data_IF_707904611389
#
_entry.id   IF_707904611389
#
_cell.length_a   1.000
_cell.length_b   1.000
_cell.length_c   1.000
_cell.angle_alpha   90.00
_cell.angle_beta   90.00
_cell.angle_gamma   90.00
#
_symmetry.space_group_name_H-M   'P 1'
#
loop_
_entity.id
_entity.type
_entity.pdbx_description
1 polymer ?
#
# COMPACT_ATOMS: atom_id res chain seq x y z
N UNK A 1 -14.27 -20.85 -26.11
CA UNK A 1 -12.85 -19.62 -26.16
C UNK A 1 -12.02 -20.93 -24.56
N UNK A 2 -11.25 -21.59 -25.13
CA UNK A 2 -10.70 -22.23 -23.93
C UNK A 2 -9.67 -21.03 -23.44
N UNK A 3 -9.72 -21.29 -22.12
CA UNK A 3 -9.05 -20.22 -21.43
C UNK A 3 -7.32 -20.68 -21.13
N UNK A 4 -6.57 -20.70 -21.44
CA UNK A 4 -5.09 -21.38 -21.25
C UNK A 4 -4.40 -20.37 -19.90
N UNK A 5 -4.69 -19.39 -19.49
CA UNK A 5 -4.21 -18.51 -18.15
C UNK A 5 -3.16 -19.59 -16.96
N UNK A 6 -3.96 -21.19 -17.03
CA UNK A 6 -3.02 -21.78 -16.62
C UNK A 6 -1.74 -22.40 -17.14
N UNK A 7 -1.88 -22.37 -17.90
CA UNK A 7 -0.25 -23.22 -18.83
C UNK A 7 0.78 -21.64 -18.97
N UNK A 8 -0.04 -20.51 -19.15
CA UNK A 8 0.50 -19.38 -18.80
C UNK A 8 1.53 -18.91 -18.09
N UNK A 9 0.37 -19.11 -16.48
CA UNK A 9 0.97 -18.88 -14.64
C UNK A 9 2.26 -20.12 -15.15
N UNK A 10 2.08 -21.05 -15.30
CA UNK A 10 3.30 -22.15 -15.29
C UNK A 10 4.11 -21.96 -16.01
N UNK A 11 3.98 -21.52 -17.30
CA UNK A 11 5.38 -20.80 -18.12
C UNK A 11 6.28 -19.85 -17.28
N UNK A 12 5.07 -19.32 -16.92
CA UNK A 12 5.61 -17.95 -16.55
C UNK A 12 6.20 -18.00 -14.86
N UNK A 13 5.78 -18.52 -14.28
CA UNK A 13 6.43 -19.35 -12.79
C UNK A 13 7.86 -20.20 -13.26
N UNK A 14 7.81 -20.83 -14.40
CA UNK A 14 8.86 -21.04 -14.61
C UNK A 14 10.10 -20.40 -14.87
N UNK A 15 9.58 -19.36 -15.57
CA UNK A 15 10.88 -18.63 -16.36
C UNK A 15 11.47 -17.77 -14.94
N UNK A 16 10.09 -17.35 -14.14
CA UNK A 16 10.69 -16.23 -13.20
C UNK A 16 11.68 -16.95 -11.85
N UNK A 17 11.31 -18.63 -11.80
CA UNK A 17 12.33 -18.87 -11.18
C UNK A 17 14.09 -19.37 -11.75
N UNK A 18 13.69 -19.77 -12.94
CA UNK A 18 15.25 -19.51 -13.91
C UNK A 18 15.33 -17.81 -13.58
N UNK A 19 14.94 -17.03 -13.34
CA UNK A 19 15.05 -15.69 -13.19
C UNK A 19 15.49 -15.22 -14.68
N UNK A 20 14.53 -15.86 -15.83
CA UNK A 20 14.44 -15.06 -16.98
C UNK A 20 13.51 -14.18 -17.30
N UNK A 21 13.32 -13.20 -16.65
CA UNK A 21 12.14 -12.01 -16.25
C UNK A 21 11.87 -11.06 -17.21
N UNK A 22 12.92 -10.97 -18.48
CA UNK A 22 12.55 -10.70 -19.76
C UNK A 22 11.61 -11.68 -20.85
N UNK A 23 11.66 -12.66 -20.76
CA UNK A 23 11.26 -14.01 -21.29
C UNK A 23 9.92 -14.55 -20.72
N UNK A 24 9.79 -13.60 -19.28
CA UNK A 24 8.28 -13.84 -18.65
C UNK A 24 7.67 -12.59 -19.27
N UNK A 25 8.41 -11.35 -19.43
CA UNK A 25 7.45 -10.08 -20.02
C UNK A 25 7.05 -10.59 -21.50
N UNK A 26 7.69 -10.69 -22.47
CA UNK A 26 7.25 -11.24 -23.79
C UNK A 26 6.22 -11.92 -23.76
N UNK A 27 6.41 -13.06 -22.63
CA UNK A 27 4.95 -14.38 -22.65
C UNK A 27 3.81 -13.50 -22.01
N UNK A 28 4.21 -12.33 -21.13
CA UNK A 28 2.81 -11.42 -20.69
C UNK A 28 2.85 -10.73 -21.81
N UNK A 29 3.19 -10.29 -22.91
CA UNK A 29 2.39 -9.24 -23.90
C UNK A 29 1.58 -10.21 -24.93
N UNK A 30 2.52 -11.37 -25.07
CA UNK A 30 1.61 -12.74 -26.10
C UNK A 30 0.03 -13.42 -25.23
N UNK A 31 0.03 -13.33 -23.74
CA UNK A 31 -0.54 -13.86 -23.09
C UNK A 31 -1.92 -12.42 -23.61
N UNK A 32 -1.73 -10.95 -23.23
CA UNK A 32 -2.62 -9.66 -23.06
C UNK A 32 -2.94 -9.64 -24.44
N UNK A 33 -2.26 -10.32 -25.50
CA UNK A 33 -2.74 -9.87 -26.94
C UNK A 33 -3.31 -11.16 -27.54
N UNK A 34 -3.13 -12.18 -26.87
CA UNK A 34 -4.31 -13.73 -27.21
C UNK A 34 -5.79 -13.34 -27.02
N UNK A 35 -6.30 -12.32 -26.55
CA UNK A 35 -8.32 -12.65 -26.58
C UNK A 35 -8.51 -13.35 -25.16
N UNK A 36 -7.51 -13.65 -23.96
CA UNK A 36 -7.98 -14.93 -23.03
C UNK A 36 -8.78 -13.91 -21.87
N UNK A 37 -9.46 -14.45 -21.32
CA UNK A 37 -9.97 -13.85 -20.46
C UNK A 37 -8.72 -13.38 -19.48
N UNK A 38 -9.08 -12.39 -18.87
CA UNK A 38 -8.26 -11.31 -18.11
C UNK A 38 -8.29 -12.36 -16.67
N UNK A 39 -7.70 -12.56 -15.97
CA UNK A 39 -6.92 -13.35 -14.70
C UNK A 39 -5.73 -12.93 -14.62
N UNK A 40 -5.70 -12.12 -13.49
CA UNK A 40 -4.77 -11.22 -12.64
C UNK A 40 -3.54 -12.12 -11.97
N UNK A 41 -4.15 -13.50 -11.55
CA UNK A 41 -2.57 -14.32 -11.20
C UNK A 41 -2.10 -14.55 -12.71
N UNK A 42 -1.97 -14.03 -13.88
CA UNK A 42 -0.87 -14.35 -14.60
C UNK A 42 0.17 -13.33 -14.41
N UNK A 43 -0.19 -11.54 -15.05
CA UNK A 43 0.92 -10.95 -14.67
C UNK A 43 1.29 -10.70 -13.28
N UNK A 44 0.61 -11.14 -12.26
CA UNK A 44 0.95 -11.33 -10.03
C UNK A 44 1.84 -12.12 -10.26
N UNK A 45 2.24 -13.20 -11.59
CA UNK A 45 3.16 -13.98 -11.16
C UNK A 45 4.66 -13.37 -11.44
N UNK A 46 4.71 -12.47 -12.77
CA UNK A 46 6.11 -11.22 -12.95
C UNK A 46 5.82 -10.86 -12.09
N UNK A 47 5.03 -9.65 -11.40
CA UNK A 47 5.26 -8.92 -10.26
C UNK A 47 5.57 -9.41 -9.23
N UNK A 48 5.27 -10.92 -8.76
CA UNK A 48 6.03 -11.32 -7.29
C UNK A 48 7.62 -11.66 -7.63
N UNK A 49 7.96 -12.25 -8.91
CA UNK A 49 9.57 -12.42 -9.66
C UNK A 49 10.31 -11.12 -9.43
N UNK A 50 9.45 -9.78 -10.05
CA UNK A 50 10.03 -8.46 -9.37
C UNK A 50 10.20 -8.49 -8.04
N UNK A 51 9.49 -8.54 -7.40
CA UNK A 51 9.43 -7.86 -5.79
C UNK A 51 10.77 -9.16 -4.92
N UNK A 52 10.04 -10.57 -5.48
CA UNK A 52 11.38 -11.41 -4.94
C UNK A 52 13.26 -10.85 -5.05
N UNK A 53 13.43 -10.16 -6.62
CA UNK A 53 14.46 -10.03 -7.12
C UNK A 53 14.92 -8.59 -6.65
N UNK A 54 13.37 -7.62 -5.81
CA UNK A 54 13.96 -6.30 -5.43
C UNK A 54 13.73 -5.28 -6.34
N UNK A 55 13.36 -5.58 -7.71
CA UNK A 55 12.69 -4.87 -8.69
C UNK A 55 11.72 -3.99 -8.48
N UNK A 56 11.64 -3.51 -7.45
CA UNK A 56 10.15 -2.91 -6.76
C UNK A 56 9.54 -2.05 -8.03
N UNK A 57 10.29 -0.92 -8.43
CA UNK A 57 10.15 -0.31 -9.83
C UNK A 57 9.49 -0.79 -11.05
N UNK A 58 9.80 -1.68 -10.87
CA UNK A 58 8.90 -2.39 -11.98
C UNK A 58 8.34 -3.65 -12.10
N UNK A 59 7.90 -3.82 -10.54
CA UNK A 59 6.66 -4.44 -10.01
C UNK A 59 5.70 -3.20 -10.00
N UNK A 60 5.76 -2.01 -9.35
CA UNK A 60 5.07 -1.03 -9.49
C UNK A 60 4.72 -0.10 -10.51
N UNK A 61 5.60 -0.24 -11.40
CA UNK A 61 4.89 0.32 -13.11
C UNK A 61 4.59 -0.68 -13.56
N UNK A 62 4.06 -2.17 -13.52
CA UNK A 62 3.58 -3.18 -14.11
C UNK A 62 1.87 -2.82 -13.42
N UNK A 63 2.02 -2.92 -11.65
CA UNK A 63 0.49 -2.76 -11.30
C UNK A 63 0.10 -1.38 -11.90
N UNK A 64 0.65 -0.26 -11.86
CA UNK A 64 0.27 1.33 -12.57
C UNK A 64 -0.53 0.68 -13.72
N UNK A 65 0.16 0.30 -14.68
CA UNK A 65 0.22 -0.34 -16.04
C UNK A 65 -1.17 -1.00 -16.28
N UNK A 66 -1.36 -1.90 -15.23
CA UNK A 66 -2.74 -2.60 -15.16
C UNK A 66 -4.27 -1.99 -14.40
N UNK A 67 -3.38 -0.88 -13.74
CA UNK A 67 -4.57 0.21 -13.43
C UNK A 67 -5.02 0.86 -14.22
N UNK A 68 -4.35 1.32 -15.36
CA UNK A 68 -4.12 2.81 -16.24
C UNK A 68 -5.29 1.61 -17.37
N UNK A 69 -5.29 0.34 -17.33
CA UNK A 69 -5.90 -0.29 -18.60
C UNK A 69 -7.21 -0.38 -18.09
N UNK A 70 -7.27 -0.12 -16.73
CA UNK A 70 -8.70 -0.92 -16.14
C UNK A 70 -9.10 -2.15 -15.04
N UNK A 71 -7.68 -2.76 -15.46
CA UNK A 71 -7.31 -4.49 -15.45
C UNK A 71 -7.43 -4.39 -13.55
N UNK A 72 -8.23 -5.59 -13.03
CA UNK A 72 -8.08 -5.91 -11.90
C UNK A 72 -6.63 -5.99 -11.39
N UNK A 73 -6.34 -5.46 -9.79
CA UNK A 73 -5.07 -5.84 -9.01
C UNK A 73 -5.62 -6.33 -8.09
N UNK A 74 -4.56 -6.83 -6.97
CA UNK A 74 -5.20 -6.82 -5.54
C UNK A 74 -4.41 -6.14 -4.51
N UNK A 75 -5.17 -5.42 -3.41
CA UNK A 75 -4.42 -4.83 -2.67
C UNK A 75 -3.03 -5.12 -1.74
N UNK A 76 -2.73 -6.97 -1.96
CA UNK A 76 -1.60 -7.39 -1.70
C UNK A 76 -0.80 -7.31 -2.32
N UNK A 77 -0.70 -7.39 -3.21
CA UNK A 77 0.42 -6.47 -4.55
C UNK A 77 0.91 -5.53 -4.36
N UNK A 78 -0.03 -4.58 -4.21
CA UNK A 78 1.06 -3.18 -3.74
C UNK A 78 1.26 -3.16 -2.52
N UNK A 79 0.75 -4.16 -1.26
CA UNK A 79 1.60 -3.68 0.06
C UNK A 79 2.79 -4.53 -0.55
N UNK A 80 3.27 -5.28 -1.02
CA UNK A 80 4.28 -5.93 -1.03
C UNK A 80 5.09 -5.29 -1.63
N UNK A 81 4.75 -4.67 -2.70
CA UNK A 81 6.06 -3.41 -3.23
C UNK A 81 6.27 -2.04 -2.32
N UNK A 82 4.76 -2.10 -1.58
CA UNK A 82 4.83 -1.01 -0.64
C UNK A 82 6.33 -0.80 0.65
N UNK A 83 5.85 -2.44 0.81
CA UNK A 83 7.31 -3.16 1.97
C UNK A 83 8.51 -2.94 1.32
N UNK A 84 8.89 -3.36 0.42
CA UNK A 84 9.83 -3.20 -0.21
C UNK A 84 10.72 -1.88 -0.06
N UNK A 85 9.98 -1.03 -0.80
CA UNK A 85 9.91 0.50 -1.00
C UNK A 85 10.63 0.87 0.91
N UNK A 86 9.47 0.46 1.86
CA UNK A 86 10.09 0.99 3.03
C UNK A 86 11.25 0.39 3.86
N UNK A 87 11.52 -1.22 3.04
CA UNK A 87 13.11 -1.55 3.47
C UNK A 87 14.37 -0.86 3.05
N UNK A 88 14.09 -0.27 1.77
CA UNK A 88 14.66 0.59 0.98
C UNK A 88 14.84 1.85 1.42
N UNK A 89 14.14 2.68 2.49
CA UNK A 89 14.53 3.77 2.89
C UNK A 89 13.53 4.68 1.81
N UNK A 90 12.67 4.27 0.99
CA UNK A 90 11.72 5.00 -0.09
C UNK A 90 10.41 5.13 0.29
N UNK A 91 10.39 6.21 1.25
CA UNK A 91 9.17 6.38 2.17
C UNK A 91 8.03 6.94 1.14
N UNK A 92 8.17 7.73 0.31
CA UNK A 92 7.23 8.75 -0.43
C UNK A 92 6.81 7.61 -1.70
N UNK A 93 7.57 6.67 -2.22
CA UNK A 93 6.92 5.48 -2.90
C UNK A 93 5.89 4.48 -1.94
N UNK A 94 7.11 3.71 -0.33
CA UNK A 94 5.88 3.28 -0.20
C UNK A 94 4.79 4.20 0.23
N UNK A 95 4.59 4.72 0.82
CA UNK A 95 3.18 5.95 1.22
C UNK A 95 1.83 5.80 -0.34
N UNK A 96 2.84 6.29 -1.37
CA UNK A 96 1.95 6.09 -2.39
C UNK A 96 1.58 4.33 -2.93
N UNK A 97 2.33 3.69 -2.57
CA UNK A 97 1.49 2.03 -2.77
C UNK A 97 0.76 1.87 -1.90
N UNK A 98 1.35 2.07 -0.43
CA UNK A 98 0.01 1.85 0.25
C UNK A 98 -1.31 2.24 0.08
N UNK A 99 -1.48 3.82 -0.44
CA UNK A 99 -2.50 4.23 -0.80
C UNK A 99 -3.62 3.70 -1.78
N UNK A 100 -2.52 3.02 -3.06
CA UNK A 100 -3.00 2.36 -3.73
C UNK A 100 -3.57 1.00 -3.22
N UNK A 101 -2.72 0.58 -2.41
CA UNK A 101 -3.56 -0.81 -1.76
C UNK A 101 -4.88 -0.75 -1.08
N UNK A 102 -4.81 0.16 -0.40
CA UNK A 102 -6.40 0.64 0.50
C UNK A 102 -7.44 1.18 -0.56
N UNK A 103 -6.75 2.02 -1.76
CA UNK A 103 -7.92 2.36 -2.27
C UNK A 103 -8.55 0.70 -3.32
N UNK A 104 -8.28 -0.07 -3.36
CA UNK A 104 -8.41 -1.10 -3.73
C UNK A 104 -9.18 -2.04 -2.90
N UNK A 105 -8.73 -1.72 -1.73
CA UNK A 105 -9.98 -2.80 -0.86
C UNK A 105 -11.57 -2.19 -0.76
N UNK A 106 -11.99 -3.85 -0.11
CA UNK A 106 -13.30 -4.35 -0.07
C UNK A 106 -13.43 -5.24 0.94
N UNK A 107 -14.61 -4.19 1.42
CA UNK A 107 -15.43 -5.43 2.88
C UNK A 107 -16.10 -6.62 2.23
N UNK A 108 -15.35 -7.56 3.50
CA UNK A 108 -15.54 -8.85 3.49
C UNK A 108 -13.94 -9.51 2.20
N UNK A 109 -13.29 -8.88 1.97
CA UNK A 109 -12.44 -10.05 0.99
C UNK A 109 -11.10 -10.56 2.13
N UNK A 110 -11.16 -10.28 3.17
CA UNK A 110 -10.05 -10.67 4.41
C UNK A 110 -8.67 -10.19 4.50
N UNK A 111 -8.47 -8.88 3.27
CA UNK A 111 -7.03 -8.55 3.38
C UNK A 111 -7.14 -7.70 4.53
N UNK A 112 -5.84 -7.07 5.00
CA UNK A 112 -5.32 -6.22 5.55
C UNK A 112 -4.16 -5.67 5.55
N UNK A 113 -3.86 -4.35 5.79
CA UNK A 113 -2.32 -3.74 5.34
C UNK A 113 -1.29 -4.23 6.39
N UNK A 114 -0.15 -4.37 5.83
CA UNK A 114 1.15 -4.47 6.36
C UNK A 114 1.29 -4.11 7.68
N UNK A 115 1.31 -4.32 9.14
CA UNK A 115 1.62 -3.53 9.83
C UNK A 115 2.70 -2.72 10.23
N UNK A 116 3.57 -3.49 9.92
CA UNK A 116 5.60 -2.63 10.12
C UNK A 116 4.72 -1.33 8.83
N UNK A 117 4.54 -1.93 8.13
CA UNK A 117 4.38 -1.00 6.57
C UNK A 117 3.70 0.23 6.97
N UNK A 118 2.27 0.54 7.89
CA UNK A 118 1.86 1.12 8.53
C UNK A 118 2.50 2.03 9.61
N UNK A 119 2.92 1.28 10.32
CA UNK A 119 3.89 1.77 11.58
C UNK A 119 4.80 2.41 11.08
N UNK A 120 5.79 2.70 9.87
CA UNK A 120 6.53 3.03 9.38
C UNK A 120 6.47 4.24 8.52
N UNK A 121 5.03 4.15 7.80
CA UNK A 121 4.83 5.29 7.03
C UNK A 121 3.95 5.99 8.62
N UNK A 122 3.31 5.83 9.08
CA UNK A 122 2.57 6.68 10.36
C UNK A 122 3.80 7.55 11.41
N UNK A 123 4.60 6.61 11.82
CA UNK A 123 5.35 7.27 12.13
C UNK A 123 7.01 8.68 11.36
N UNK A 124 6.90 8.02 10.08
CA UNK A 124 7.64 9.06 8.96
C UNK A 124 6.73 10.68 9.09
N UNK A 125 5.28 10.40 9.39
CA UNK A 125 4.33 11.43 8.60
C UNK A 125 4.10 12.25 9.84
N UNK A 126 4.01 11.01 11.39
CA UNK A 126 4.12 12.21 12.43
C UNK A 126 5.25 12.50 12.39
N UNK A 127 6.70 12.39 12.04
CA UNK A 127 7.47 13.30 12.51
C UNK A 127 7.68 14.47 11.48
N UNK A 128 6.84 14.24 10.03
CA UNK A 128 7.69 15.28 9.11
C UNK A 128 6.55 15.48 7.72
N UNK A 129 5.44 14.69 7.95
CA UNK A 129 4.45 14.86 7.27
C UNK A 129 3.54 16.19 7.65
N UNK A 130 3.13 16.37 6.09
CA UNK A 130 2.26 17.99 6.16
C UNK A 130 0.92 17.60 6.49
N UNK A 131 0.10 18.33 7.29
CA UNK A 131 -1.14 18.19 7.82
C UNK A 131 -1.92 17.41 6.49
N UNK A 132 -2.32 17.97 5.52
CA UNK A 132 -3.00 17.16 4.27
C UNK A 132 -2.48 16.12 3.76
N UNK A 133 -0.94 15.78 4.00
CA UNK A 133 -0.64 14.45 3.73
C UNK A 133 -0.86 13.48 4.99
N UNK A 134 -1.10 13.76 6.10
CA UNK A 134 -1.13 13.19 7.27
C UNK A 134 -2.98 12.75 7.14
N UNK A 135 -3.38 13.83 6.94
CA UNK A 135 -4.63 13.40 6.90
C UNK A 135 -5.76 12.86 6.08
N UNK A 136 -4.49 12.77 4.90
CA UNK A 136 -5.09 11.90 3.71
C UNK A 136 -4.68 10.68 3.85
N UNK A 137 -3.56 10.27 4.76
CA UNK A 137 -3.06 8.98 4.49
C UNK A 137 -4.36 8.16 5.83
N UNK A 138 -4.50 9.08 6.97
CA UNK A 138 -5.09 8.43 7.89
C UNK A 138 -6.32 8.40 7.27
N UNK A 139 -7.47 9.05 6.35
CA UNK A 139 -8.21 9.11 5.92
C UNK A 139 -8.92 7.86 5.30
N UNK A 140 -7.96 7.55 4.23
CA UNK A 140 -7.23 6.49 3.57
C UNK A 140 -7.49 5.28 4.35
N UNK A 141 -6.77 5.32 5.47
CA UNK A 141 -6.48 3.74 6.39
C UNK A 141 -7.73 3.69 7.13
N UNK A 142 -8.36 4.55 7.61
CA UNK A 142 -9.45 4.08 8.78
C UNK A 142 -10.73 3.68 7.79
N UNK A 143 -11.04 3.65 6.50
CA UNK A 143 -11.92 3.16 5.79
C UNK A 143 -11.61 1.05 6.12
N UNK A 144 -10.57 1.27 6.28
CA UNK A 144 -9.98 -0.67 6.13
C UNK A 144 -9.63 -1.20 7.54
N UNK A 145 -9.15 -0.26 8.38
CA UNK A 145 -8.57 -0.57 9.92
C UNK A 145 -9.67 0.63 10.94
N UNK A 146 -10.16 0.20 12.09
CA UNK A 146 -10.53 0.83 13.03
C UNK A 146 -9.13 2.00 13.42
N UNK A 147 -9.60 3.52 13.49
CA UNK A 147 -8.70 4.48 14.33
C UNK A 147 -8.02 3.68 15.81
N UNK A 148 -6.72 4.13 15.67
CA UNK A 148 -6.46 3.50 16.83
C UNK A 148 -5.22 4.98 17.12
N UNK A 149 -4.48 4.97 18.54
CA UNK A 149 -3.21 5.69 18.74
C UNK A 149 -2.65 6.32 18.01
N UNK A 150 -1.54 5.33 17.62
CA UNK A 150 -0.88 5.90 16.61
C UNK A 150 -1.62 6.91 15.74
N UNK A 151 -2.84 6.84 15.19
CA UNK A 151 -3.09 7.23 14.06
C UNK A 151 -3.84 9.03 14.87
N UNK A 152 -4.16 8.97 15.60
CA UNK A 152 -4.44 10.27 16.49
C UNK A 152 -3.13 10.58 16.69
N UNK A 153 -2.46 10.53 17.04
CA UNK A 153 -1.11 10.95 17.58
C UNK A 153 -0.10 11.59 16.04
N UNK A 154 -0.10 11.46 15.46
CA UNK A 154 0.06 11.81 14.13
C UNK A 154 -0.59 12.79 13.99
N UNK A 155 -1.99 13.09 13.63
CA UNK A 155 -2.95 13.64 13.36
C UNK A 155 -2.39 14.83 14.10
N UNK A 156 -2.36 14.58 15.78
CA UNK A 156 -2.12 15.72 16.53
C UNK A 156 -0.75 16.64 16.49
N UNK A 157 0.21 15.64 16.34
CA UNK A 157 1.46 16.11 15.93
C UNK A 157 1.39 16.99 14.67
N UNK A 158 0.88 16.91 13.42
CA UNK A 158 0.56 17.27 12.67
C UNK A 158 -0.08 18.73 12.52
N UNK A 159 -0.54 19.00 13.42
CA UNK A 159 -1.85 19.94 13.29
C UNK A 159 -1.17 21.36 14.48
N UNK A 160 -0.13 20.34 15.05
CA UNK A 160 0.57 21.24 16.45
C UNK A 160 1.44 21.98 15.48
N UNK A 161 2.23 20.90 14.41
CA UNK A 161 3.27 21.81 13.73
C UNK A 161 2.95 22.50 12.80
N UNK A 162 1.57 22.60 12.28
CA UNK A 162 1.13 23.49 11.17
C UNK A 162 0.16 24.71 11.85
N UNK A 163 0.40 24.88 13.74
CA UNK A 163 -0.76 26.39 13.80
C UNK A 163 -1.90 25.84 14.11
N UNK A 164 -2.76 24.45 13.74
CA UNK A 164 -3.81 24.51 14.05
C UNK A 164 -4.18 23.75 15.58
N UNK A 165 -5.12 23.92 15.99
CA UNK A 165 -6.37 23.50 17.08
C UNK A 165 -6.50 22.13 17.07
N UNK A 166 -6.32 21.26 18.03
CA UNK A 166 -6.21 19.72 18.24
C UNK A 166 -7.27 19.36 19.01
N UNK A 167 -8.33 20.10 19.46
CA UNK A 167 -9.28 20.21 20.65
C UNK A 167 -10.49 19.34 20.29
N UNK A 168 -10.85 19.12 18.91
CA UNK A 168 -12.20 18.49 18.41
C UNK A 168 -11.14 17.07 17.96
N UNK A 169 -9.54 16.57 17.79
CA UNK A 169 -8.84 15.53 17.70
C UNK A 169 -8.59 14.59 19.11
N UNK A 170 -8.80 15.53 19.88
CA UNK A 170 -8.39 15.00 21.34
C UNK A 170 -10.05 14.75 21.72
N UNK A 171 -10.91 15.16 21.97
CA UNK A 171 -12.53 14.88 22.03
C UNK A 171 -13.03 13.78 21.37
N UNK A 172 -12.48 13.54 19.99
CA UNK A 172 -12.50 12.44 18.75
C UNK A 172 -11.85 11.24 19.18
N UNK A 173 -10.87 11.32 20.01
CA UNK A 173 -9.73 10.22 20.79
C UNK A 173 -10.40 9.68 21.66
N UNK A 174 -11.17 11.10 22.91
CA UNK A 174 -12.31 10.76 23.59
C UNK A 174 -13.29 9.85 23.56
N UNK A 175 -13.61 10.07 22.75
CA UNK A 175 -15.24 9.29 21.81
C UNK A 175 -14.90 8.21 21.47
N UNK A 176 -14.17 7.64 20.44
CA UNK A 176 -13.39 6.00 20.35
C UNK A 176 -12.69 5.60 21.44
N UNK A 177 -13.39 5.86 22.92
CA UNK A 177 -12.36 5.48 24.09
C UNK A 177 -11.21 5.17 23.78
N UNK A 178 -9.88 5.62 23.30
CA UNK A 178 -8.75 5.77 23.64
C UNK A 178 -8.04 6.88 24.42
N UNK A 179 -7.97 6.49 25.82
CA UNK A 179 -6.93 7.10 26.25
C UNK A 179 -5.75 7.78 26.20
N UNK A 180 -5.57 9.26 26.59
CA UNK A 180 -4.61 10.02 26.38
C UNK A 180 -3.98 9.14 27.49
N UNK A 181 -2.33 9.18 26.85
CA UNK A 181 -1.50 8.90 27.58
C UNK A 181 -0.44 10.11 27.85
N UNK A 182 0.89 9.73 28.48
CA UNK A 182 1.82 10.75 28.75
C UNK A 182 2.26 11.51 27.53
N UNK A 183 2.32 10.45 26.34
CA UNK A 183 3.04 10.80 25.10
C UNK A 183 1.75 11.83 24.74
N UNK A 184 0.28 11.65 24.77
CA UNK A 184 -0.45 12.33 24.37
C UNK A 184 -0.77 14.04 24.80
N UNK A 185 -0.40 13.60 26.19
CA UNK A 185 0.06 15.03 26.82
C UNK A 185 0.80 15.44 26.55
N UNK A 186 1.95 14.82 26.74
CA UNK A 186 3.70 15.53 26.09
C UNK A 186 3.15 16.39 24.67
N UNK A 187 2.88 15.94 23.89
CA UNK A 187 2.63 16.25 22.61
C UNK A 187 1.54 17.61 22.87
N UNK A 188 0.29 17.84 22.97
CA UNK A 188 -0.35 18.39 23.42
C UNK A 188 0.01 19.68 24.06
N UNK A 189 1.09 19.92 24.89
CA UNK A 189 1.68 20.63 25.99
C UNK A 189 3.16 20.99 25.08
N UNK A 190 3.39 21.29 23.99
CA UNK A 190 4.09 21.45 23.24
C UNK A 190 3.71 22.51 21.87
N UNK A 191 2.06 22.55 22.25
CA UNK A 191 1.56 23.98 21.29
C UNK A 191 1.41 24.80 22.27
#
# INVERSE_FOLDING_TARGET
KRCINRDYITMLESLVSLGELKEGEKLLEEWESSGNCYDFRVPNTVIVGYIEKGLFEKAEAMLEGLMGKGKASTPNSWGRVAAGYLDKGEMEKAIACTKAALALYTEGKGWKPNSKVIAGILSSLGEKGSIEGVESFVGSLRTVIPMNRQMYHVLIKAHIRGGKEVDGLLASMKADKIDEDEETENISRES
#
